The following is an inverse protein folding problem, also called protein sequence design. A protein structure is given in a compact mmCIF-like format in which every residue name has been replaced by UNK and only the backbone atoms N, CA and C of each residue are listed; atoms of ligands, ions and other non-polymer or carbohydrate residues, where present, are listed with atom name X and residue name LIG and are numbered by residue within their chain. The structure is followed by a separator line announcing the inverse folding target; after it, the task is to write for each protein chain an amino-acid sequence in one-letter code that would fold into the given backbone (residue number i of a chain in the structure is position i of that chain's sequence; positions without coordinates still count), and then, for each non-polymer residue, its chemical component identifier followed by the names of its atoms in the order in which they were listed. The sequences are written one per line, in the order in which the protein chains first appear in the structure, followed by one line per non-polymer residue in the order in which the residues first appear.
data_IF_590836943043
#
_entry.id   IF_590836943043
#
_cell.length_a   1.000
_cell.length_b   1.000
_cell.length_c   1.000
_cell.angle_alpha   90.00
_cell.angle_beta   90.00
_cell.angle_gamma   90.00
#
_symmetry.space_group_name_H-M   'P 1'
#
loop_
_entity.id
_entity.type
_entity.pdbx_description
1 polymer ?
#
# COMPACT_ATOMS: atom_id res chain seq x y z
N UNK A 1 -18.85 -11.60 -12.06
CA UNK A 1 -18.34 -10.85 -11.30
C UNK A 1 -17.62 -11.24 -9.94
N UNK A 2 -16.36 -11.89 -9.65
CA UNK A 2 -16.41 -12.15 -8.58
C UNK A 2 -14.88 -11.65 -8.43
N UNK A 3 -14.30 -10.65 -7.46
CA UNK A 3 -13.03 -9.90 -7.19
C UNK A 3 -12.59 -11.01 -6.22
N UNK A 4 -11.46 -11.13 -7.24
CA UNK A 4 -10.58 -12.30 -7.09
C UNK A 4 -9.81 -11.51 -5.63
N UNK A 5 -9.73 -12.59 -4.79
CA UNK A 5 -8.20 -12.08 -3.58
C UNK A 5 -7.24 -12.20 -3.84
N UNK A 6 -6.15 -11.20 -3.66
CA UNK A 6 -4.68 -11.62 -3.41
C UNK A 6 -3.73 -11.16 -2.14
N UNK A 7 -2.94 -11.67 -1.83
CA UNK A 7 -2.11 -10.45 -1.01
C UNK A 7 -0.77 -10.54 -1.82
N UNK A 8 -0.11 -9.01 -1.86
CA UNK A 8 0.79 -8.45 -2.33
C UNK A 8 2.09 -8.27 -0.51
N UNK A 9 3.06 -8.95 -0.89
CA UNK A 9 3.76 -9.38 0.36
C UNK A 9 4.73 -7.96 -0.49
N UNK A 10 4.98 -6.38 -0.18
CA UNK A 10 6.04 -5.58 -0.31
C UNK A 10 7.09 -5.11 0.35
N UNK A 11 7.87 -4.71 0.44
CA UNK A 11 9.00 -3.61 1.10
C UNK A 11 8.56 -2.40 0.75
N UNK A 12 8.23 -1.52 2.33
CA UNK A 12 8.64 -0.18 1.60
C UNK A 12 9.60 0.02 2.11
N UNK A 13 10.63 0.98 1.61
CA UNK A 13 11.41 1.81 2.27
C UNK A 13 11.39 3.07 2.24
N UNK A 14 10.75 4.15 2.97
CA UNK A 14 10.77 5.71 3.11
C UNK A 14 11.65 6.33 3.93
N UNK A 15 12.77 7.02 3.30
CA UNK A 15 13.89 7.75 4.04
C UNK A 15 15.07 6.82 4.99
N UNK A 16 15.52 5.57 3.47
CA UNK A 16 16.02 4.34 4.69
C UNK A 16 15.73 3.82 5.39
N UNK A 17 14.37 3.97 6.01
CA UNK A 17 13.76 2.96 6.67
C UNK A 17 12.79 2.34 6.01
N UNK A 18 13.46 0.59 6.22
CA UNK A 18 12.43 -0.46 5.31
C UNK A 18 11.10 -1.03 6.76
N UNK A 19 10.33 -1.48 6.07
CA UNK A 19 8.96 -2.33 6.62
C UNK A 19 8.58 -3.18 5.29
N UNK A 20 8.13 -4.20 6.16
CA UNK A 20 7.65 -5.17 5.32
C UNK A 20 6.05 -5.25 5.53
N UNK A 21 5.29 -5.25 4.37
CA UNK A 21 3.57 -5.39 4.65
C UNK A 21 3.16 -6.22 3.68
N UNK A 22 1.89 -7.10 4.32
CA UNK A 22 1.12 -7.96 3.32
C UNK A 22 0.02 -6.81 3.11
N UNK A 23 -0.03 -6.65 1.85
CA UNK A 23 -1.37 -5.52 1.46
C UNK A 23 -2.09 -6.75 0.86
N UNK A 24 -3.61 -6.52 1.12
CA UNK A 24 -4.81 -7.32 0.50
C UNK A 24 -4.93 -6.73 -0.95
N UNK A 25 -5.23 -7.43 -1.74
CA UNK A 25 -5.22 -6.88 -2.79
C UNK A 25 -6.53 -7.68 -3.85
N UNK A 26 -7.91 -6.68 -4.40
CA UNK A 26 -8.82 -7.25 -5.25
C UNK A 26 -8.35 -7.08 -6.57
N UNK A 27 -8.42 -7.95 -7.09
CA UNK A 27 -8.28 -7.76 -9.12
C UNK A 27 -9.42 -8.15 -9.52
N UNK A 28 -9.57 -7.44 -10.88
CA UNK A 28 -10.20 -8.00 -11.70
C UNK A 28 -9.22 -7.94 -13.74
N UNK A 29 -9.96 -9.35 -13.75
CA UNK A 29 -9.40 -9.22 -15.64
C UNK A 29 -9.62 -8.22 -16.56
N UNK A 30 -8.58 -7.24 -16.92
CA UNK A 30 -9.56 -6.80 -18.42
C UNK A 30 -9.22 -6.81 -19.46
N UNK A 31 -10.27 -8.07 -19.94
CA UNK A 31 -9.70 -9.00 -21.09
C UNK A 31 -8.97 -10.06 -20.46
N UNK A 32 -7.67 -10.01 -21.80
CA UNK A 32 -7.03 -12.04 -22.02
C UNK A 32 -5.61 -11.39 -21.09
N UNK A 33 -5.01 -10.16 -21.58
CA UNK A 33 -3.85 -9.76 -20.94
C UNK A 33 -3.48 -9.10 -20.18
N UNK A 34 -4.68 -8.32 -19.55
CA UNK A 34 -4.42 -7.43 -18.10
C UNK A 34 -5.10 -7.61 -17.13
N UNK A 35 -4.82 -7.39 -16.03
CA UNK A 35 -6.32 -7.03 -14.90
C UNK A 35 -5.60 -5.57 -13.96
N UNK A 36 -6.22 -5.11 -13.55
CA UNK A 36 -6.62 -4.28 -12.59
C UNK A 36 -6.59 -4.41 -10.91
N UNK A 37 -6.09 -4.36 -10.25
CA UNK A 37 -5.23 -4.61 -9.01
C UNK A 37 -5.50 -3.29 -8.11
N UNK A 38 -6.18 -3.64 -7.17
CA UNK A 38 -6.35 -2.21 -5.87
C UNK A 38 -6.44 -3.02 -4.63
N UNK A 39 -5.68 -1.89 -3.79
CA UNK A 39 -5.12 -2.63 -2.35
C UNK A 39 -5.36 -1.46 -1.22
N UNK A 40 -5.40 -1.17 -0.10
CA UNK A 40 -4.75 -0.51 0.94
C UNK A 40 -4.37 -1.15 2.42
N UNK A 41 -3.72 -0.29 2.20
CA UNK A 41 -3.02 -0.42 3.68
C UNK A 41 -2.49 0.71 4.18
N UNK A 42 -2.38 0.73 6.05
CA UNK A 42 -1.83 1.44 6.89
C UNK A 42 -0.89 1.21 7.55
N UNK A 43 -0.23 2.14 7.64
CA UNK A 43 1.25 2.34 8.23
C UNK A 43 1.27 3.89 9.47
N UNK A 44 2.24 3.84 10.16
CA UNK A 44 2.15 5.04 11.06
C UNK A 44 3.30 5.68 10.41
N UNK A 45 3.55 6.88 10.28
CA UNK A 45 4.78 7.73 10.09
C UNK A 45 6.07 7.83 10.47
N UNK A 46 5.62 7.61 12.13
CA UNK A 46 6.18 7.85 12.76
C UNK A 46 6.97 6.43 13.17
N UNK A 47 6.84 5.53 12.35
CA UNK A 47 7.69 4.17 12.04
C UNK A 47 9.14 4.82 10.89
N UNK A 48 8.55 5.56 10.57
CA UNK A 48 9.61 5.82 8.88
C UNK A 48 10.37 7.04 9.32
N UNK A 49 10.43 8.00 10.48
CA UNK A 49 10.52 8.88 11.23
C UNK A 49 9.91 10.40 10.04
N UNK A 50 8.83 10.21 9.57
CA UNK A 50 7.85 11.25 9.01
C UNK A 50 7.36 12.41 9.69
N UNK A 51 8.10 13.29 9.97
CA UNK A 51 7.28 13.97 10.97
C UNK A 51 7.35 14.23 12.49
N UNK A 52 9.16 14.68 12.10
CA UNK A 52 9.65 14.65 13.77
C UNK A 52 9.44 16.15 14.30
N UNK A 53 10.45 16.50 15.26
CA UNK A 53 10.55 17.70 15.58
C UNK A 53 9.21 18.15 16.07
N UNK A 54 8.82 19.40 15.39
CA UNK A 54 7.54 20.54 16.01
C UNK A 54 6.23 19.36 15.89
N UNK A 55 6.51 18.51 14.35
CA UNK A 55 5.57 17.55 13.62
C UNK A 55 5.01 16.06 14.27
N UNK A 56 6.07 16.04 15.53
CA UNK A 56 5.98 14.85 15.85
C UNK A 56 4.85 14.46 16.56
N UNK A 57 4.08 15.62 17.16
CA UNK A 57 2.67 15.56 17.98
C UNK A 57 1.45 14.66 17.13
N UNK A 58 1.24 13.21 18.07
CA UNK A 58 0.57 12.59 17.46
C UNK A 58 -1.04 12.87 17.50
N UNK A 59 -1.68 13.52 18.68
CA UNK A 59 -2.63 14.57 18.61
C UNK A 59 -2.53 15.72 18.06
N UNK A 60 -1.84 16.21 17.14
CA UNK A 60 -1.74 17.29 16.07
C UNK A 60 -2.18 16.89 14.51
N UNK A 61 -0.78 15.96 14.65
CA UNK A 61 -1.19 14.86 13.33
C UNK A 61 -1.24 13.85 13.34
N UNK A 62 -2.39 13.15 12.91
CA UNK A 62 -2.64 11.62 13.04
C UNK A 62 -1.13 11.06 12.46
N UNK A 63 -1.09 9.88 12.95
CA UNK A 63 0.09 8.75 12.89
C UNK A 63 -0.42 7.62 12.10
N UNK A 64 -1.33 7.57 11.54
CA UNK A 64 -1.59 6.21 10.92
C UNK A 64 -2.22 7.26 9.63
N UNK A 65 -1.12 6.87 8.53
CA UNK A 65 -1.60 7.23 7.29
C UNK A 65 -1.94 5.78 6.33
N UNK A 66 -3.03 6.07 5.33
CA UNK A 66 -3.61 5.16 4.25
C UNK A 66 -2.87 5.07 2.83
N UNK A 67 -2.95 4.21 2.60
CA UNK A 67 -2.23 4.23 1.10
C UNK A 67 -3.04 3.70 0.21
N UNK A 68 -4.04 4.08 -0.35
CA UNK A 68 -4.64 3.65 -1.71
C UNK A 68 -3.96 3.51 -2.92
N UNK A 69 -3.93 2.14 -3.33
CA UNK A 69 -2.79 1.88 -4.50
C UNK A 69 -3.84 0.99 -5.69
N UNK A 70 -3.72 1.24 -6.63
CA UNK A 70 -4.28 1.10 -8.10
C UNK A 70 -3.02 0.45 -9.02
N UNK A 71 -2.84 -0.80 -9.64
CA UNK A 71 -2.09 -1.16 -10.45
C UNK A 71 -2.61 -1.45 -11.76
N UNK A 72 -2.38 -1.46 -12.96
CA UNK A 72 -2.42 -1.76 -14.44
C UNK A 72 -1.90 -3.25 -14.41
N UNK A 73 -1.95 -4.42 -14.15
CA UNK A 73 -1.19 -5.79 -14.63
C UNK A 73 -1.41 -6.36 -15.89
N UNK A 74 -0.28 -6.15 -16.67
CA UNK A 74 0.12 -6.90 -17.76
C UNK A 74 0.51 -8.38 -17.57
N UNK A 75 -0.36 -9.43 -17.72
CA UNK A 75 -0.67 -11.04 -17.86
C UNK A 75 0.35 -11.36 -18.89
N UNK A 76 1.16 -12.15 -18.34
CA UNK A 76 2.02 -13.00 -19.27
C UNK A 76 1.58 -13.87 -19.49
N UNK A 77 1.04 -14.19 -21.38
CA UNK A 77 0.44 -15.50 -21.66
C UNK A 77 1.42 -16.49 -21.62
#
# INVERSE_FOLDING_TARGET
NKDNTAYAFATVNIKGNEKDFKIPLSYNLQGNNKAIAKGTFTFKRTNFEIGTGLWSNTLVLKDDVTVNVVLTLDLVQ
#
